data_IF_355554546989
#
_entry.id   IF_355554546989
#
_cell.length_a   1.000
_cell.length_b   1.000
_cell.length_c   1.000
_cell.angle_alpha   90.00
_cell.angle_beta   90.00
_cell.angle_gamma   90.00
#
_symmetry.space_group_name_H-M   'P 1'
#
loop_
_entity.id
_entity.type
_entity.pdbx_description
1 polymer ?
#
# COMPACT_ATOMS: atom_id res chain seq x y z
N UNK A 1 5.94 -5.53 -38.05
CA UNK A 1 5.92 -5.90 -36.67
C UNK A 1 7.19 -5.37 -36.07
N UNK A 2 6.96 -4.20 -35.46
CA UNK A 2 7.36 -4.20 -34.35
C UNK A 2 7.75 -4.40 -32.74
N UNK A 3 8.54 -4.67 -32.44
CA UNK A 3 8.75 -5.93 -31.24
C UNK A 3 8.50 -4.48 -30.22
N UNK A 4 6.99 -5.33 -29.57
CA UNK A 4 6.54 -4.90 -28.39
C UNK A 4 7.26 -5.71 -26.94
N UNK A 5 8.04 -5.60 -26.68
CA UNK A 5 9.18 -5.85 -25.79
C UNK A 5 8.68 -4.53 -24.63
N UNK A 6 7.38 -5.57 -23.69
CA UNK A 6 6.74 -4.68 -22.55
C UNK A 6 7.71 -4.29 -21.52
N UNK A 7 8.50 -3.13 -21.41
CA UNK A 7 9.49 -2.27 -20.60
C UNK A 7 8.16 -2.66 -19.52
N UNK A 8 9.00 -3.31 -18.66
CA UNK A 8 8.28 -2.98 -17.27
C UNK A 8 8.92 -1.74 -16.92
N UNK A 9 7.84 -0.70 -16.32
CA UNK A 9 8.14 0.83 -15.59
C UNK A 9 8.33 0.41 -14.49
N UNK A 10 9.65 -0.43 -14.07
CA UNK A 10 9.98 -0.56 -12.92
C UNK A 10 10.41 1.06 -12.60
N UNK A 11 9.99 1.71 -11.65
CA UNK A 11 10.88 3.24 -11.18
C UNK A 11 11.21 2.54 -10.25
N UNK A 12 12.51 2.35 -10.34
CA UNK A 12 13.80 1.52 -9.17
C UNK A 12 13.96 3.15 -8.77
N UNK A 13 13.42 3.36 -6.93
CA UNK A 13 14.28 4.63 -6.65
C UNK A 13 13.23 6.04 -7.19
N UNK A 14 12.09 6.01 -7.63
CA UNK A 14 10.84 6.64 -7.55
C UNK A 14 10.55 7.26 -6.36
N UNK A 15 11.29 6.78 -5.07
CA UNK A 15 10.77 7.76 -4.10
C UNK A 15 11.52 8.75 -4.20
N UNK A 16 12.66 9.18 -4.63
CA UNK A 16 13.75 10.18 -5.05
C UNK A 16 13.26 11.78 -4.74
N UNK A 17 13.28 12.17 -3.84
CA UNK A 17 13.08 13.78 -3.79
C UNK A 17 12.85 14.25 -5.54
N UNK A 18 11.56 14.76 -5.51
CA UNK A 18 11.37 16.06 -6.64
C UNK A 18 11.15 17.08 -5.79
N UNK A 19 10.96 17.62 -6.36
CA UNK A 19 10.74 19.44 -6.00
C UNK A 19 9.47 19.77 -5.24
N UNK A 20 8.47 18.49 -5.21
CA UNK A 20 7.17 18.33 -4.66
C UNK A 20 7.22 17.36 -3.82
N UNK A 21 6.41 17.97 -2.43
CA UNK A 21 6.12 16.30 -1.51
C UNK A 21 4.58 16.69 -2.26
N UNK A 22 4.15 15.01 -3.02
CA UNK A 22 2.69 15.09 -3.12
C UNK A 22 2.40 13.64 -2.52
N UNK A 23 0.98 13.76 -1.66
CA UNK A 23 0.61 12.27 -1.16
C UNK A 23 -0.51 12.02 -2.20
N UNK A 24 -0.63 10.30 -1.91
CA UNK A 24 -2.18 10.33 -2.86
C UNK A 24 -2.85 10.23 -1.76
N UNK A 25 -4.13 10.94 -2.27
CA UNK A 25 -5.66 10.62 -2.19
C UNK A 25 -6.29 9.28 -2.67
N UNK A 26 -6.44 8.21 -2.59
CA UNK A 26 -7.73 7.21 -3.05
C UNK A 26 -9.27 7.56 -2.81
N UNK A 27 -9.63 8.44 -3.52
CA UNK A 27 -11.08 8.35 -3.72
C UNK A 27 -12.31 7.43 -3.22
N UNK A 28 -11.81 6.05 -3.53
CA UNK A 28 -12.92 5.10 -3.29
C UNK A 28 -12.25 4.26 -2.41
N UNK A 29 -11.55 4.28 -1.54
CA UNK A 29 -11.14 3.66 -0.63
C UNK A 29 -12.66 3.66 0.59
N UNK A 30 -13.18 2.42 0.68
CA UNK A 30 -14.41 2.11 1.88
C UNK A 30 -14.04 0.91 2.71
N UNK A 31 -14.73 0.86 3.63
CA UNK A 31 -14.35 0.13 5.21
C UNK A 31 -14.73 -1.34 4.17
N UNK A 32 -15.40 -1.73 3.35
CA UNK A 32 -15.74 -3.43 2.60
C UNK A 32 -14.37 -3.18 1.54
N UNK A 33 -13.56 -2.86 1.27
CA UNK A 33 -12.83 -2.84 0.24
C UNK A 33 -11.61 -3.77 0.65
N UNK A 34 -11.38 -4.78 -0.41
CA UNK A 34 -10.65 -5.83 -0.19
C UNK A 34 -9.12 -5.45 0.84
N UNK A 35 -8.83 -6.62 1.68
CA UNK A 35 -8.07 -6.01 3.02
C UNK A 35 -7.10 -6.15 2.17
N UNK A 36 -6.63 -6.46 0.99
CA UNK A 36 -5.13 -6.54 -0.10
C UNK A 36 -4.78 -4.52 -0.38
N UNK A 37 -5.92 -3.72 -0.78
CA UNK A 37 -5.62 -2.74 -0.83
C UNK A 37 -5.14 -2.05 0.08
N UNK A 38 -5.07 -2.61 1.53
CA UNK A 38 -4.61 -1.80 2.39
C UNK A 38 -3.60 -1.87 2.91
N UNK A 39 -2.80 -3.08 2.31
CA UNK A 39 -1.27 -3.59 2.12
C UNK A 39 -0.59 -2.76 1.10
N UNK A 40 -0.84 -2.61 -0.10
CA UNK A 40 -0.60 -2.44 -1.20
C UNK A 40 -0.46 -0.67 -1.48
N UNK A 41 -1.10 -0.26 -0.27
CA UNK A 41 -1.64 1.51 -0.86
C UNK A 41 -0.60 2.14 -0.71
N UNK A 42 0.52 2.10 0.76
CA UNK A 42 1.58 2.53 0.92
C UNK A 42 3.13 2.63 -0.69
N UNK A 43 2.73 0.78 -0.75
CA UNK A 43 3.66 0.51 -2.16
C UNK A 43 3.61 1.51 -3.48
N UNK A 44 2.11 0.83 -3.93
CA UNK A 44 1.70 1.63 -4.89
C UNK A 44 2.04 3.44 -5.03
N UNK A 45 2.13 3.57 -3.85
CA UNK A 45 2.51 4.99 -4.07
C UNK A 45 3.69 5.55 -3.77
N UNK A 46 4.88 4.42 -3.19
CA UNK A 46 6.12 4.50 -3.56
C UNK A 46 6.79 4.51 -4.92
N UNK A 47 6.47 3.88 -5.48
CA UNK A 47 6.62 3.24 -7.30
C UNK A 47 6.17 3.91 -7.84
N UNK A 48 4.80 4.64 -7.22
CA UNK A 48 3.99 5.86 -8.48
C UNK A 48 4.53 7.64 -7.79
N UNK A 49 5.90 7.08 -7.32
CA UNK A 49 6.81 8.32 -7.02
C UNK A 49 6.40 9.46 -6.00
N UNK A 50 5.18 9.27 -5.78
CA UNK A 50 4.38 9.57 -4.39
C UNK A 50 4.87 9.27 -2.97
N UNK A 51 4.80 9.95 -2.12
CA UNK A 51 5.63 9.66 -0.71
C UNK A 51 4.76 9.89 0.29
N UNK A 52 3.98 8.44 0.01
CA UNK A 52 2.46 8.22 1.02
C UNK A 52 1.73 8.60 0.66
N UNK A 53 0.83 8.45 2.19
CA UNK A 53 -0.89 8.31 1.19
C UNK A 53 -1.76 9.65 2.76
N UNK A 54 -2.48 9.82 2.09
CA UNK A 54 -3.28 11.23 2.61
C UNK A 54 -4.47 10.98 2.92
N UNK A 55 -5.62 11.62 3.41
CA UNK A 55 -6.96 10.87 4.01
C UNK A 55 -7.23 9.52 4.07
N UNK A 56 -6.56 9.37 5.08
CA UNK A 56 -7.14 8.03 6.01
C UNK A 56 -7.89 8.74 6.93
N UNK A 57 -9.10 8.04 6.92
CA UNK A 57 -9.68 8.43 8.29
C UNK A 57 -9.47 7.15 9.41
N UNK A 58 -8.81 7.52 10.65
CA UNK A 58 -8.60 6.87 11.83
C UNK A 58 -9.45 6.61 12.26
N UNK A 59 -10.88 6.93 12.68
CA UNK A 59 -11.55 7.14 13.58
C UNK A 59 -13.31 7.69 12.95
N UNK A 60 -13.30 8.25 11.88
CA UNK A 60 -14.84 8.26 11.40
C UNK A 60 -15.57 7.76 11.16
N UNK A 61 -16.38 7.20 12.56
CA UNK A 61 -17.02 5.83 12.50
C UNK A 61 -18.36 6.33 12.47
N UNK A 62 -19.65 5.06 12.24
CA UNK A 62 -20.81 5.05 11.68
C UNK A 62 -21.51 5.44 13.06
N UNK A 63 -21.21 6.37 13.66
CA UNK A 63 -22.41 6.96 15.09
C UNK A 63 -23.27 7.83 14.69
N UNK A 64 -23.59 8.30 13.74
CA UNK A 64 -24.45 9.44 13.52
C UNK A 64 -26.29 8.90 13.16
N UNK A 65 -26.81 8.94 14.01
CA UNK A 65 -28.41 8.05 14.35
C UNK A 65 -29.47 9.36 13.71
N UNK A 66 -30.29 8.64 12.96
CA UNK A 66 -31.57 9.48 12.33
C UNK A 66 -32.39 9.61 13.66
N UNK A 67 -33.59 10.39 13.62
CA UNK A 67 -34.47 10.31 14.87
C UNK A 67 -35.43 9.42 15.00
N UNK A 68 -34.90 7.90 14.28
CA UNK A 68 -35.82 6.90 14.75
C UNK A 68 -34.60 5.62 15.51
N UNK A 69 -33.11 6.31 15.42
CA UNK A 69 -32.36 6.04 16.36
C UNK A 69 -31.36 4.86 15.36
N UNK A 70 -31.86 4.72 14.46
CA UNK A 70 -30.82 4.27 13.17
C UNK A 70 -29.54 5.05 13.03
N UNK A 71 -28.26 4.14 12.65
CA UNK A 71 -27.23 4.29 12.26
C UNK A 71 -26.95 5.12 10.51
N UNK A 72 -27.00 6.18 10.16
CA UNK A 72 -27.41 6.94 9.08
C UNK A 72 -26.15 7.77 8.49
N UNK A 73 -25.10 8.04 9.07
CA UNK A 73 -23.97 8.17 8.81
C UNK A 73 -22.52 8.21 9.55
N UNK A 74 -21.24 8.56 9.24
CA UNK A 74 -19.99 8.22 9.88
C UNK A 74 -19.80 9.98 10.14
N UNK A 75 -19.22 10.01 11.55
CA UNK A 75 -18.70 11.40 12.05
C UNK A 75 -18.76 12.37 10.61
N UNK A 76 -18.05 12.42 10.10
CA UNK A 76 -17.85 12.82 9.18
C UNK A 76 -18.77 13.60 8.16
N UNK A 77 -19.89 12.92 8.23
CA UNK A 77 -21.33 13.74 7.83
C UNK A 77 -21.86 14.52 8.83
N UNK A 78 -21.73 14.89 9.88
CA UNK A 78 -21.87 16.10 10.63
C UNK A 78 -21.18 17.39 10.13
N UNK A 79 -20.76 17.63 8.63
CA UNK A 79 -19.94 18.34 8.10
C UNK A 79 -20.46 17.97 6.53
N UNK A 80 -21.75 18.81 6.17
CA UNK A 80 -22.27 18.08 4.51
C UNK A 80 -21.11 18.57 3.76
N UNK A 81 -20.45 19.61 3.89
CA UNK A 81 -19.40 20.14 2.60
C UNK A 81 -18.05 18.92 2.83
N UNK A 82 -18.13 18.06 3.97
CA UNK A 82 -16.88 17.01 3.70
C UNK A 82 -17.41 15.88 2.78
N UNK A 83 -18.91 16.21 1.92
CA UNK A 83 -19.49 15.05 1.26
C UNK A 83 -18.70 15.83 -0.41
N UNK A 84 -18.05 16.63 -0.40
CA UNK A 84 -17.60 17.54 -1.56
C UNK A 84 -16.68 16.95 -2.75
N UNK A 85 -16.56 16.35 -3.33
CA UNK A 85 -15.82 15.88 -4.77
C UNK A 85 -14.71 15.00 -3.64
N UNK A 86 -13.43 15.54 -3.20
CA UNK A 86 -12.05 15.43 -2.70
C UNK A 86 -12.36 15.23 -1.44
N UNK A 87 -13.32 16.06 -0.63
CA UNK A 87 -12.85 16.22 1.06
C UNK A 87 -13.63 14.83 1.55
N UNK A 88 -14.00 14.37 1.00
CA UNK A 88 -14.82 13.02 1.29
C UNK A 88 -13.86 11.79 1.83
N UNK A 89 -13.99 11.47 3.50
CA UNK A 89 -13.60 10.27 3.88
C UNK A 89 -14.17 9.53 4.41
N UNK A 90 -14.70 8.19 4.02
CA UNK A 90 -15.47 7.46 3.60
C UNK A 90 -15.28 5.83 4.71
N UNK A 91 -14.15 5.77 4.86
CA UNK A 91 -13.71 4.80 5.59
C UNK A 91 -12.74 5.23 7.12
N UNK A 92 -12.74 3.65 7.64
CA UNK A 92 -12.44 4.06 9.31
C UNK A 92 -11.25 2.97 9.25
N UNK A 93 -9.95 3.25 9.79
CA UNK A 93 -8.78 2.20 9.91
C UNK A 93 -8.98 1.41 11.17
N UNK A 94 -9.58 2.43 12.55
CA UNK A 94 -9.79 2.13 13.97
C UNK A 94 -11.42 1.96 13.84
N UNK A 95 -11.91 0.92 14.86
CA UNK A 95 -12.99 0.61 14.49
C UNK A 95 -12.97 1.02 16.62
N UNK A 96 -14.67 1.36 17.49
CA UNK A 96 -14.40 1.64 18.82
C UNK A 96 -14.36 0.35 19.72
N UNK A 97 -13.78 0.90 20.38
CA UNK A 97 -13.69 -0.72 21.45
C UNK A 97 -13.99 0.26 22.78
N UNK A 98 -14.83 -0.95 23.92
CA UNK A 98 -14.88 -0.40 25.26
C UNK A 98 -14.20 0.94 25.92
N UNK A 99 -12.71 0.99 25.57
CA UNK A 99 -11.97 1.73 26.52
C UNK A 99 -11.38 2.55 25.39
N UNK A 100 -11.52 2.54 23.97
CA UNK A 100 -11.12 4.05 23.24
C UNK A 100 -10.65 2.99 21.53
N UNK A 101 -10.10 3.91 20.85
CA UNK A 101 -10.11 3.08 19.24
C UNK A 101 -8.75 1.97 19.69
N UNK A 102 -9.62 1.24 18.50
CA UNK A 102 -8.79 -0.38 18.89
C UNK A 102 -8.46 -0.84 17.24
N UNK A 103 -7.36 -1.19 16.77
CA UNK A 103 -7.04 -1.69 15.27
C UNK A 103 -7.52 -2.59 14.47
N UNK A 104 -7.64 -2.97 13.38
CA UNK A 104 -8.71 -3.54 12.53
C UNK A 104 -7.95 -4.16 11.53
N UNK A 105 -8.61 -4.98 10.91
CA UNK A 105 -7.73 -5.96 10.44
C UNK A 105 -7.17 -5.18 9.08
N UNK A 106 -7.40 -3.87 8.83
CA UNK A 106 -7.35 -2.87 7.58
C UNK A 106 -6.10 -2.44 7.99
N UNK A 107 -6.15 -1.43 9.38
CA UNK A 107 -4.74 -1.34 10.06
C UNK A 107 -3.87 -2.15 9.81
N UNK A 108 -4.21 -2.84 10.13
CA UNK A 108 -2.82 -4.02 10.84
C UNK A 108 -2.27 -4.27 8.98
N UNK A 109 -3.58 -5.01 7.72
CA UNK A 109 -2.65 -4.78 6.87
C UNK A 109 -1.88 -3.54 6.33
N UNK A 110 -2.26 -2.73 6.33
CA UNK A 110 -1.61 -1.01 6.42
C UNK A 110 -0.52 -0.75 7.13
N UNK A 111 -0.48 -1.43 7.80
CA UNK A 111 1.14 -1.40 9.25
C UNK A 111 2.01 -2.11 8.38
N UNK A 112 1.75 -3.65 8.20
CA UNK A 112 2.83 -4.59 7.36
C UNK A 112 3.04 -3.76 6.05
N UNK A 113 1.87 -3.62 5.28
CA UNK A 113 2.69 -3.26 4.27
C UNK A 113 3.16 -1.66 4.28
N UNK A 114 3.57 -0.54 4.86
CA UNK A 114 4.04 0.11 5.17
C UNK A 114 5.55 -0.07 5.77
N UNK A 115 5.21 -1.51 6.52
CA UNK A 115 6.93 -1.96 7.23
C UNK A 115 7.41 -2.44 6.06
N UNK A 116 6.80 -3.37 5.00
CA UNK A 116 7.23 -3.74 3.88
C UNK A 116 7.95 -2.93 2.91
N UNK A 117 7.10 -1.63 2.57
CA UNK A 117 7.46 -0.16 1.96
C UNK A 117 8.88 0.22 2.50
N UNK A 118 8.99 0.38 3.99
CA UNK A 118 10.17 1.17 4.54
C UNK A 118 11.46 0.23 4.17
N UNK A 119 10.82 -1.37 4.04
CA UNK A 119 12.27 -2.47 3.89
C UNK A 119 12.62 -2.39 2.21
N UNK A 120 12.06 -2.09 1.45
CA UNK A 120 11.91 -1.92 0.32
C UNK A 120 13.11 -0.54 0.07
N UNK A 121 12.68 0.53 0.66
CA UNK A 121 13.52 1.80 0.75
C UNK A 121 15.06 1.82 1.08
N UNK A 122 14.98 1.04 2.06
CA UNK A 122 16.38 0.72 2.60
C UNK A 122 17.06 -0.25 1.67
N UNK A 123 16.69 -1.30 1.18
CA UNK A 123 17.44 -2.35 0.34
C UNK A 123 17.32 -1.58 -1.63
N UNK A 124 16.83 -0.58 -1.75
CA UNK A 124 16.96 0.12 -2.68
C UNK A 124 18.06 1.43 -2.43
N UNK A 125 17.89 2.22 -1.53
CA UNK A 125 19.07 3.42 -0.69
C UNK A 125 20.43 2.51 -0.99
N UNK A 126 20.18 1.45 -0.21
CA UNK A 126 21.80 0.91 -0.55
C UNK A 126 22.37 0.59 -1.68
N UNK A 127 21.75 0.19 -2.39
CA UNK A 127 21.73 -0.24 -3.92
C UNK A 127 22.12 0.95 -4.77
N UNK A 128 21.26 2.15 -4.94
CA UNK A 128 21.38 3.36 -5.38
C UNK A 128 23.00 4.24 -4.91
N UNK A 129 23.12 3.87 -3.90
CA UNK A 129 24.47 4.54 -3.17
C UNK A 129 25.68 3.74 -2.59
N UNK A 130 25.25 2.47 -4.05
CA UNK A 130 26.32 1.45 -3.96
C UNK A 130 27.27 0.87 -2.61
N UNK A 131 26.42 0.85 -1.91
CA UNK A 131 26.87 0.42 -0.48
C UNK A 131 26.63 -0.88 -0.33
N UNK A 132 26.43 -2.14 -0.96
CA UNK A 132 26.34 -3.11 -1.09
C UNK A 132 26.44 -3.79 -2.90
N UNK A 133 27.30 -4.76 -3.27
CA UNK A 133 27.81 -5.03 -4.67
C UNK A 133 27.60 -7.17 -4.35
N UNK A 134 27.80 -7.36 -5.86
CA UNK A 134 28.22 -8.95 -5.80
C UNK A 134 27.15 -9.39 -5.38
N UNK A 135 27.70 -10.88 -5.30
CA UNK A 135 25.30 -11.46 -5.23
C UNK A 135 24.22 -11.02 -4.34
N UNK A 136 24.89 -10.50 -2.78
CA UNK A 136 24.04 -9.53 -2.20
C UNK A 136 23.43 -8.63 -3.06
N UNK A 137 23.75 -7.80 -3.30
CA UNK A 137 23.51 -6.41 -4.59
C UNK A 137 22.15 -7.34 -5.68
N UNK A 138 22.65 -8.58 -5.92
CA UNK A 138 21.33 -9.25 -7.01
C UNK A 138 20.40 -10.13 -6.27
N UNK A 139 20.66 -10.24 -4.85
CA UNK A 139 19.40 -10.57 -3.85
C UNK A 139 18.59 -9.59 -3.42
N UNK A 140 19.14 -8.53 -3.27
CA UNK A 140 18.37 -7.24 -3.02
C UNK A 140 17.10 -6.98 -4.10
N UNK A 141 18.19 -6.91 -5.65
CA UNK A 141 17.08 -6.87 -6.78
C UNK A 141 16.28 -7.83 -6.75
N UNK A 142 16.67 -9.21 -6.92
CA UNK A 142 15.53 -10.04 -7.15
C UNK A 142 14.29 -10.01 -6.34
N UNK A 143 14.38 -9.80 -5.02
CA UNK A 143 13.54 -9.64 -4.26
C UNK A 143 12.69 -8.54 -4.41
N UNK A 144 12.95 -7.66 -5.03
CA UNK A 144 13.02 -6.03 -5.34
C UNK A 144 11.71 -6.14 -6.43
N UNK A 145 12.42 -6.77 -7.73
CA UNK A 145 11.60 -7.60 -8.91
C UNK A 145 10.75 -8.17 -8.78
N UNK A 146 10.59 -9.23 -7.64
CA UNK A 146 9.39 -10.20 -7.54
C UNK A 146 8.27 -9.77 -6.98
N UNK A 147 8.56 -8.27 -6.01
CA UNK A 147 7.25 -7.58 -5.99
C UNK A 147 6.47 -6.46 -6.59
N UNK A 148 7.46 -6.14 -7.33
CA UNK A 148 7.34 -5.19 -8.55
C UNK A 148 6.18 -5.77 -9.01
N UNK A 149 6.55 -7.08 -10.03
CA UNK A 149 5.84 -7.62 -10.77
C UNK A 149 4.61 -8.23 -10.19
N UNK A 150 4.52 -8.58 -8.89
CA UNK A 150 2.95 -8.84 -8.25
C UNK A 150 2.14 -7.82 -8.14
N UNK A 151 2.75 -6.08 -7.94
CA UNK A 151 1.62 -5.51 -8.17
C UNK A 151 1.45 -4.97 -9.50
N UNK A 152 2.55 -4.97 -10.42
CA UNK A 152 2.09 -5.07 -12.15
C UNK A 152 0.90 -5.82 -12.04
N UNK A 153 0.99 -6.94 -11.53
CA UNK A 153 -0.37 -8.34 -12.24
C UNK A 153 -1.49 -7.96 -11.51
N UNK A 154 -1.39 -7.15 -10.16
CA UNK A 154 -2.67 -6.51 -9.39
C UNK A 154 -3.10 -5.49 -10.35
N UNK A 155 -2.19 -4.66 -10.54
CA UNK A 155 -2.80 -2.93 -11.69
C UNK A 155 -3.30 -3.64 -12.80
N UNK A 156 -2.97 -4.51 -13.63
CA UNK A 156 -3.68 -5.01 -14.82
C UNK A 156 -4.95 -5.91 -14.45
N UNK A 157 -4.78 -6.73 -13.59
CA UNK A 157 -5.87 -7.01 -13.27
C UNK A 157 -6.97 -5.84 -13.09
N UNK A 158 -6.60 -5.21 -12.13
CA UNK A 158 -7.76 -4.26 -11.57
C UNK A 158 -8.44 -3.33 -12.83
N UNK A 159 -7.15 -3.07 -13.31
CA UNK A 159 -7.21 -2.61 -15.07
C UNK A 159 -8.06 -3.25 -15.91
N UNK A 160 -8.68 -4.46 -15.80
CA UNK A 160 -9.75 -5.34 -16.80
C UNK A 160 -11.06 -5.69 -16.54
N UNK A 161 -10.49 -5.45 -14.84
CA UNK A 161 -12.33 -5.40 -13.77
C UNK A 161 -13.05 -4.59 -14.57
N UNK A 162 -14.33 -4.49 -14.59
CA UNK A 162 -15.60 -3.36 -15.10
C UNK A 162 -16.54 -3.55 -14.38
N UNK A 163 -16.33 -4.43 -13.30
CA UNK A 163 -17.72 -4.58 -11.92
C UNK A 163 -17.23 -4.83 -11.00
N UNK A 164 -17.81 -4.35 -9.61
CA UNK A 164 -17.72 -4.28 -8.59
C UNK A 164 -17.57 -5.97 -7.87
N UNK A 165 -17.99 -6.65 -8.38
CA UNK A 165 -17.99 -8.15 -8.12
C UNK A 165 -16.92 -9.21 -8.22
N UNK A 166 -15.97 -8.19 -9.37
CA UNK A 166 -14.71 -9.12 -9.48
C UNK A 166 -13.45 -8.66 -8.55
N UNK A 167 -13.77 -8.35 -7.75
CA UNK A 167 -12.30 -7.68 -6.66
C UNK A 167 -11.83 -8.91 -5.64
N UNK A 168 -12.69 -10.35 -6.23
CA UNK A 168 -12.15 -11.40 -5.89
C UNK A 168 -10.66 -11.93 -6.38
N UNK A 169 -10.66 -11.39 -7.66
CA UNK A 169 -9.60 -11.62 -8.30
C UNK A 169 -8.16 -10.94 -8.00
N UNK A 170 -8.59 -9.81 -7.69
CA UNK A 170 -7.34 -9.28 -6.59
C UNK A 170 -6.60 -9.42 -5.63
N UNK A 171 -7.70 -10.54 -4.71
CA UNK A 171 -7.16 -10.85 -3.70
C UNK A 171 -6.51 -12.52 -4.00
N UNK A 172 -7.03 -13.31 -4.79
CA UNK A 172 -6.84 -14.44 -5.21
C UNK A 172 -5.23 -14.37 -6.17
N UNK A 173 -4.68 -13.58 -7.00
CA UNK A 173 -3.72 -13.01 -7.27
C UNK A 173 -2.61 -12.94 -6.15
N UNK A 174 -2.95 -12.14 -5.01
CA UNK A 174 -2.10 -11.99 -3.96
C UNK A 174 -1.99 -12.89 -2.92
N UNK A 175 -3.10 -13.77 -2.97
CA UNK A 175 -2.75 -15.15 -1.95
C UNK A 175 -1.52 -16.59 -3.53
N UNK A 176 -2.26 -15.95 -4.63
CA UNK A 176 -1.23 -17.21 -5.10
C UNK A 176 -0.14 -16.53 -5.73
N UNK A 177 0.66 -15.39 -5.21
CA UNK A 177 1.80 -15.34 -5.24
C UNK A 177 2.44 -15.23 -4.27
N UNK A 178 2.12 -16.21 -3.14
CA UNK A 178 2.43 -16.54 -1.74
C UNK A 178 3.50 -14.86 -1.11
N UNK A 179 2.35 -14.02 -0.84
CA UNK A 179 2.39 -13.11 -0.55
C UNK A 179 3.34 -13.36 0.85
N UNK A 180 3.29 -13.84 1.56
CA UNK A 180 4.23 -14.27 3.13
C UNK A 180 5.59 -14.94 2.79
N UNK A 181 5.56 -15.67 1.55
CA UNK A 181 7.22 -15.97 1.62
C UNK A 181 7.62 -14.53 0.81
N UNK A 182 7.24 -13.93 0.12
CA UNK A 182 7.49 -12.46 -0.67
C UNK A 182 8.30 -11.48 0.04
N UNK A 183 7.39 -11.53 1.75
CA UNK A 183 7.53 -10.65 2.95
C UNK A 183 8.67 -10.97 3.44
N UNK A 184 8.81 -12.84 3.50
CA UNK A 184 9.98 -13.27 4.66
C UNK A 184 10.94 -12.76 3.85
N UNK A 185 11.19 -13.62 2.60
CA UNK A 185 12.50 -13.33 1.74
C UNK A 185 12.72 -11.22 1.56
N UNK A 186 12.28 -10.57 1.70
CA UNK A 186 12.34 -9.54 1.58
C UNK A 186 13.25 -8.87 2.69
N UNK A 187 12.35 -9.22 3.95
CA UNK A 187 13.09 -9.14 5.17
C UNK A 187 14.39 -9.90 5.57
N UNK A 188 14.84 -11.02 5.11
CA UNK A 188 15.90 -12.28 5.09
C UNK A 188 16.98 -11.22 4.25
N UNK A 189 17.02 -11.02 3.22
CA UNK A 189 17.73 -10.26 2.33
C UNK A 189 18.06 -8.59 3.05
N UNK A 190 17.23 -8.26 3.71
CA UNK A 190 17.37 -6.81 4.33
C UNK A 190 17.90 -6.83 5.95
N UNK A 191 18.05 -8.09 6.94
CA UNK A 191 18.33 -8.50 7.54
C UNK A 191 20.07 -8.70 7.45
N UNK A 192 20.00 -9.44 6.17
CA UNK A 192 21.84 -9.78 5.76
C UNK A 192 22.32 -8.39 5.32
N UNK A 193 21.59 -7.25 4.79
CA UNK A 193 22.29 -6.17 4.17
C UNK A 193 22.53 -5.17 5.31
N UNK A 194 21.34 -5.02 6.59
CA UNK A 194 22.06 -4.67 7.90
C UNK A 194 22.89 -4.90 8.55
N UNK A 195 23.20 -6.55 8.73
CA UNK A 195 24.30 -6.80 9.22
C UNK A 195 25.82 -6.90 8.58
N UNK A 196 25.27 -7.07 7.11
CA UNK A 196 26.64 -6.35 6.29
C UNK A 196 27.29 -4.88 6.65
N UNK A 197 26.32 -3.61 7.23
CA UNK A 197 26.47 -2.91 6.98
C UNK A 197 26.97 -2.16 8.60
N UNK A 198 26.78 -3.34 9.15
CA UNK A 198 27.26 -2.78 10.95
C UNK A 198 28.45 -3.39 11.02
N UNK A 199 28.76 -3.70 9.95
CA UNK A 199 30.84 -4.36 9.94
C UNK A 199 31.46 -3.27 9.00
N UNK A 200 30.90 -2.41 8.32
CA UNK A 200 31.39 -1.29 7.49
C UNK A 200 31.67 0.09 8.81
#
# INVERSE_FOLDING_TARGET
RQNRRSRFRTNFFAWKPTDRVVTAYFRGLFNNHPITDFRFLTYRTTEGGVRGVGRLGADFWPVLKDKRGRVRGTLSARYPESGWRNLDIRMSMLAPGKDGAVTTTRYEMFREGLQECETRLFLEEALLHKKVSGELAKRCRTVLDARTRVLDDLDRARKREVSYEQKDVIFEKFVDADWQKLTDDLYAVAAELAAKLAEE
#
